data_IF_757294154925
#
_entry.id   IF_757294154925
#
_cell.length_a   1.000
_cell.length_b   1.000
_cell.length_c   1.000
_cell.angle_alpha   90.00
_cell.angle_beta   90.00
_cell.angle_gamma   90.00
#
_symmetry.space_group_name_H-M   'P 1'
#
loop_
_entity.id
_entity.type
_entity.pdbx_description
1 polymer ?
#
# COMPACT_ATOMS: atom_id res chain seq x y z
N UNK A 1 17.19 -15.25 14.34
CA UNK A 1 16.94 -13.72 15.22
C UNK A 1 17.75 -12.54 14.39
N UNK A 2 17.56 -11.22 14.20
CA UNK A 2 18.09 -9.78 13.51
C UNK A 2 18.72 -9.82 14.76
N UNK A 3 19.96 -9.55 14.88
CA UNK A 3 21.18 -8.60 15.95
C UNK A 3 20.76 -7.22 15.44
N UNK A 4 21.05 -6.18 16.77
CA UNK A 4 21.30 -4.84 16.57
C UNK A 4 22.32 -4.75 15.67
N UNK A 5 22.27 -3.35 14.94
CA UNK A 5 22.70 -2.68 14.31
C UNK A 5 22.90 -3.79 12.79
N UNK A 6 22.25 -4.61 12.92
CA UNK A 6 21.79 -5.63 11.63
C UNK A 6 20.98 -5.30 10.69
N UNK A 7 21.04 -5.07 9.34
CA UNK A 7 20.51 -4.94 8.24
C UNK A 7 18.89 -5.84 8.35
N UNK A 8 17.92 -4.85 8.37
CA UNK A 8 16.49 -5.70 8.45
C UNK A 8 15.40 -5.15 7.05
N UNK A 9 14.42 -5.97 6.47
CA UNK A 9 13.51 -5.51 5.81
C UNK A 9 12.26 -6.17 6.17
N UNK A 10 11.08 -5.20 6.03
CA UNK A 10 9.46 -6.13 6.33
C UNK A 10 9.09 -6.82 4.58
N UNK A 11 8.94 -7.93 5.21
CA UNK A 11 7.73 -8.48 4.17
C UNK A 11 6.45 -9.15 4.21
N UNK A 12 5.90 -8.65 3.32
CA UNK A 12 4.27 -9.58 3.76
C UNK A 12 4.05 -10.60 3.30
N UNK A 13 3.77 -10.88 4.57
CA UNK A 13 3.03 -12.40 4.59
C UNK A 13 1.92 -12.63 4.98
N UNK A 14 1.04 -12.30 4.90
CA UNK A 14 -0.33 -12.26 4.55
C UNK A 14 -1.41 -10.78 4.05
N UNK A 15 -2.09 -11.05 3.14
CA UNK A 15 -2.88 -9.69 2.78
C UNK A 15 -4.37 -10.44 2.75
N UNK A 16 -5.50 -9.44 2.81
CA UNK A 16 -6.47 -9.57 2.82
C UNK A 16 -7.29 -9.22 2.04
N UNK A 17 -8.60 -9.04 1.87
CA UNK A 17 -9.49 -8.32 1.11
C UNK A 17 -9.97 -7.35 2.09
N UNK A 18 -9.99 -6.38 1.41
CA UNK A 18 -10.28 -4.84 1.84
C UNK A 18 -11.33 -4.32 1.03
N UNK A 19 -12.84 -4.07 1.11
CA UNK A 19 -13.70 -2.96 0.87
C UNK A 19 -13.54 -1.74 1.59
N UNK A 20 -13.52 -0.18 0.61
CA UNK A 20 -13.59 0.83 0.20
C UNK A 20 -15.02 1.53 0.20
N UNK A 21 -15.64 1.90 1.19
CA UNK A 21 -16.57 2.69 0.61
C UNK A 21 -16.72 4.05 -0.01
N UNK A 22 -17.35 4.26 -0.65
CA UNK A 22 -17.37 5.15 -1.32
C UNK A 22 -16.93 7.00 -0.79
N UNK A 23 -16.49 7.63 -0.67
CA UNK A 23 -15.82 9.01 -0.12
C UNK A 23 -16.01 9.87 -0.97
N UNK A 24 -16.87 11.12 -0.82
CA UNK A 24 -16.91 12.52 -1.62
C UNK A 24 -15.80 13.16 -1.36
N UNK A 25 -15.54 14.25 -2.36
CA UNK A 25 -15.04 15.17 -2.07
C UNK A 25 -13.18 14.84 -1.80
N UNK A 26 -12.93 13.61 -2.34
CA UNK A 26 -11.08 13.56 -1.46
C UNK A 26 -10.41 14.19 -2.69
N UNK A 27 -10.82 14.08 -3.99
CA UNK A 27 -9.77 14.63 -5.05
C UNK A 27 -9.81 15.94 -5.06
N UNK A 28 -9.04 17.01 -5.18
CA UNK A 28 -9.22 18.37 -5.99
C UNK A 28 -8.40 18.08 -6.87
N UNK A 29 -9.58 18.79 -8.27
CA UNK A 29 -8.94 19.04 -9.26
C UNK A 29 -9.03 20.30 -10.10
N UNK A 30 -7.58 21.22 -9.93
CA UNK A 30 -7.49 22.97 -9.91
C UNK A 30 -7.98 23.02 -11.24
N UNK A 31 -8.41 24.27 -11.88
CA UNK A 31 -9.46 24.89 -12.95
C UNK A 31 -7.95 24.58 -14.02
N UNK A 32 -8.53 24.19 -14.99
CA UNK A 32 -7.76 24.64 -16.39
C UNK A 32 -7.83 26.24 -16.69
N UNK A 33 -6.91 26.96 -17.23
CA UNK A 33 -7.08 28.44 -17.54
C UNK A 33 -8.51 29.03 -17.69
N UNK A 34 -8.47 29.95 -16.47
CA UNK A 34 -10.26 30.50 -16.68
C UNK A 34 -10.82 29.76 -15.92
N UNK A 35 -11.27 28.46 -15.63
CA UNK A 35 -11.89 28.17 -14.95
C UNK A 35 -12.14 27.24 -13.28
N UNK A 36 -13.25 27.33 -12.57
CA UNK A 36 -13.42 26.91 -11.24
C UNK A 36 -12.83 25.54 -11.00
N UNK A 37 -12.41 25.40 -9.84
CA UNK A 37 -11.45 24.03 -9.36
C UNK A 37 -12.66 23.28 -8.93
N UNK A 38 -12.75 22.15 -9.33
CA UNK A 38 -13.70 21.23 -8.87
C UNK A 38 -12.91 19.74 -7.51
N UNK A 39 -13.95 19.56 -6.49
CA UNK A 39 -13.33 18.27 -6.00
C UNK A 39 -14.47 16.91 -6.64
N UNK A 40 -13.60 15.63 -6.37
CA UNK A 40 -13.82 14.80 -7.14
C UNK A 40 -14.42 13.71 -5.94
N UNK A 41 -15.27 13.03 -6.05
CA UNK A 41 -15.28 11.87 -5.51
C UNK A 41 -14.92 10.33 -6.15
N UNK A 42 -14.50 9.44 -4.98
CA UNK A 42 -13.63 8.22 -5.09
C UNK A 42 -14.94 7.71 -4.86
N UNK A 43 -15.43 6.95 -5.84
CA UNK A 43 -16.06 6.02 -5.92
C UNK A 43 -16.01 4.18 -4.55
N UNK A 44 -14.96 4.50 -3.90
CA UNK A 44 -14.69 3.38 -3.16
C UNK A 44 -14.48 1.90 -4.56
N UNK A 45 -14.00 1.41 -3.69
CA UNK A 45 -13.86 -0.12 -4.42
C UNK A 45 -13.37 -1.49 -3.44
N UNK A 46 -12.89 -2.57 -3.89
CA UNK A 46 -12.23 -3.54 -3.63
C UNK A 46 -10.62 -3.86 -3.45
N UNK A 47 -9.56 -3.79 -2.61
CA UNK A 47 -8.46 -4.06 -2.80
C UNK A 47 -7.91 -5.33 -1.79
N UNK A 48 -6.35 -5.29 -1.82
CA UNK A 48 -5.94 -5.43 -1.04
C UNK A 48 -5.11 -4.96 0.07
N UNK A 49 -5.41 -5.24 0.76
CA UNK A 49 -4.26 -5.06 2.27
C UNK A 49 -3.47 -5.61 2.67
N UNK A 50 -2.14 -5.67 3.39
CA UNK A 50 -1.16 -5.86 4.46
C UNK A 50 -2.06 -6.67 5.63
N UNK A 51 -2.09 -7.74 5.23
CA UNK A 51 -2.61 -8.16 6.95
C UNK A 51 -1.67 -8.68 7.95
N UNK A 52 -0.76 -9.03 7.62
CA UNK A 52 0.78 -9.32 8.44
C UNK A 52 1.58 -9.28 7.62
N UNK A 53 3.21 -8.41 8.13
CA UNK A 53 4.56 -8.59 7.84
C UNK A 53 4.90 -8.87 8.63
N UNK A 54 6.31 -9.20 8.30
CA UNK A 54 7.26 -9.72 9.77
C UNK A 54 8.64 -8.96 9.39
N UNK A 55 9.70 -9.29 10.24
CA UNK A 55 11.28 -8.65 9.76
C UNK A 55 11.71 -9.61 9.81
N UNK A 56 12.86 -9.14 8.82
CA UNK A 56 13.59 -10.57 8.24
C UNK A 56 15.05 -9.97 7.56
N UNK A 57 15.95 -10.64 7.86
CA UNK A 57 17.58 -10.11 7.27
C UNK A 57 17.23 -10.47 5.58
N UNK A 58 18.13 -10.07 4.92
CA UNK A 58 18.50 -9.11 3.59
C UNK A 58 18.34 -10.68 2.60
N UNK A 59 19.21 -11.60 3.30
CA UNK A 59 18.84 -12.90 2.71
C UNK A 59 17.39 -13.73 2.79
N UNK A 60 16.55 -13.47 3.72
CA UNK A 60 15.73 -14.08 3.75
C UNK A 60 14.14 -13.30 3.12
N UNK A 61 14.31 -11.83 2.83
CA UNK A 61 13.94 -10.87 1.83
C UNK A 61 14.50 -11.56 0.74
N UNK A 62 15.79 -11.97 0.14
CA UNK A 62 16.13 -12.14 -0.92
C UNK A 62 15.06 -13.43 -1.51
N UNK A 63 14.80 -14.35 -0.38
CA UNK A 63 14.68 -15.89 -1.02
C UNK A 63 13.00 -15.83 -0.99
N UNK A 64 12.54 -14.82 -0.69
CA UNK A 64 10.73 -14.61 -0.52
C UNK A 64 10.81 -14.25 -1.99
N UNK A 65 11.07 -13.17 -2.30
CA UNK A 65 10.85 -12.21 -3.55
C UNK A 65 11.01 -13.81 -5.01
N UNK A 66 11.98 -14.82 -4.59
CA UNK A 66 12.48 -15.50 -5.78
C UNK A 66 11.41 -16.56 -6.00
N UNK A 67 10.35 -16.83 -4.91
CA UNK A 67 9.30 -17.52 -4.95
C UNK A 67 7.98 -17.50 -4.62
N UNK A 68 8.02 -16.10 -4.77
CA UNK A 68 6.72 -15.41 -5.47
C UNK A 68 6.32 -15.06 -6.65
N UNK A 69 6.83 -15.65 -7.63
CA UNK A 69 6.80 -15.71 -8.98
C UNK A 69 5.97 -16.77 -9.27
#
# INVERSE_FOLDING_TARGET
MIGPRSPSSRIVVETREARYPPRPKVHFVPPSEGGKGKWVDDPGGTGREIAREITVCPACAAARRTTAS
#
